data_IF_113252501624
#
_entry.id   IF_113252501624
#
_cell.length_a   1.000
_cell.length_b   1.000
_cell.length_c   1.000
_cell.angle_alpha   90.00
_cell.angle_beta   90.00
_cell.angle_gamma   90.00
#
_symmetry.space_group_name_H-M   'P 1'
#
loop_
_entity.id
_entity.type
_entity.pdbx_description
1 polymer ?
#
# COMPACT_ATOMS: atom_id res chain seq x y z
N UNK A 1 -51.17 4.92 47.05
CA UNK A 1 -50.30 3.52 46.92
C UNK A 1 -49.78 3.62 45.27
N UNK A 2 -49.18 4.32 45.02
CA UNK A 2 -47.73 4.18 44.76
C UNK A 2 -47.79 2.63 44.04
N UNK A 3 -46.95 2.78 42.53
CA UNK A 3 -45.58 3.00 42.58
C UNK A 3 -46.04 2.81 40.60
N UNK A 4 -45.15 3.68 40.00
CA UNK A 4 -44.00 3.68 39.70
C UNK A 4 -43.24 2.91 38.44
N UNK A 5 -44.35 2.81 37.05
CA UNK A 5 -42.97 2.24 35.79
C UNK A 5 -42.31 2.88 35.33
N UNK A 6 -41.22 3.04 35.73
CA UNK A 6 -39.92 3.79 35.01
C UNK A 6 -39.48 2.44 34.07
N UNK A 7 -39.14 3.60 32.68
CA UNK A 7 -37.51 3.38 32.31
C UNK A 7 -37.89 2.20 31.16
N UNK A 8 -37.53 2.27 29.75
CA UNK A 8 -36.34 1.91 29.35
C UNK A 8 -36.84 2.61 27.60
N UNK A 9 -36.90 3.81 27.64
CA UNK A 9 -36.64 4.32 26.03
C UNK A 9 -35.22 3.71 25.86
N UNK A 10 -35.23 2.68 24.73
CA UNK A 10 -34.22 2.06 23.86
C UNK A 10 -33.61 3.47 23.04
N UNK A 11 -32.79 4.22 23.81
CA UNK A 11 -31.96 4.99 23.03
C UNK A 11 -31.37 4.65 22.12
N UNK A 12 -31.70 4.58 20.76
CA UNK A 12 -30.73 4.01 19.61
C UNK A 12 -29.70 5.26 19.46
N UNK A 13 -28.88 5.17 20.29
CA UNK A 13 -27.24 5.33 19.94
C UNK A 13 -27.33 5.85 18.27
N UNK A 14 -27.40 7.09 18.55
CA UNK A 14 -27.28 7.42 16.86
C UNK A 14 -25.43 6.79 16.01
N UNK A 15 -25.39 5.39 15.33
CA UNK A 15 -24.51 5.29 14.83
C UNK A 15 -23.81 6.51 14.64
N UNK A 16 -22.12 6.24 15.11
CA UNK A 16 -21.24 7.43 15.27
C UNK A 16 -20.83 7.31 13.46
N UNK A 17 -21.31 8.60 12.51
CA UNK A 17 -21.18 8.51 11.36
C UNK A 17 -20.15 9.81 11.54
N UNK A 18 -18.51 8.89 11.80
CA UNK A 18 -17.85 9.82 11.16
C UNK A 18 -17.45 8.67 10.18
N UNK A 19 -17.52 9.56 8.82
CA UNK A 19 -16.66 9.02 7.52
C UNK A 19 -15.80 8.35 7.11
N UNK A 20 -14.95 8.79 8.33
CA UNK A 20 -13.48 8.85 7.58
C UNK A 20 -13.24 7.48 8.73
N UNK A 21 -13.11 6.57 8.06
CA UNK A 21 -12.22 5.00 8.83
C UNK A 21 -10.56 5.35 8.65
N UNK A 22 -10.10 6.20 9.68
CA UNK A 22 -8.77 6.35 9.84
C UNK A 22 -8.37 5.09 10.58
N UNK A 23 -7.63 4.42 9.30
CA UNK A 23 -6.68 3.27 9.27
C UNK A 23 -7.44 1.68 9.00
N UNK A 24 -7.19 1.78 8.13
CA UNK A 24 -7.00 -0.17 7.64
C UNK A 24 -5.85 -0.42 7.61
N UNK A 25 -4.88 -0.82 8.88
CA UNK A 25 -4.01 -1.18 9.41
C UNK A 25 -4.69 -2.64 8.37
N UNK A 26 -3.96 -2.52 7.51
CA UNK A 26 -3.73 -3.53 6.72
C UNK A 26 -2.30 -4.68 7.19
N UNK A 27 -2.92 -5.27 7.88
CA UNK A 27 -2.08 -6.38 8.85
C UNK A 27 -0.81 -7.09 7.85
N UNK A 28 -0.21 -6.82 7.85
CA UNK A 28 0.86 -7.73 6.74
C UNK A 28 0.76 -8.84 7.06
N UNK A 29 -0.02 -9.09 6.10
CA UNK A 29 -0.34 -11.33 6.03
C UNK A 29 1.20 -11.47 6.02
N UNK A 30 1.61 -12.41 7.03
CA UNK A 30 3.03 -13.00 7.13
C UNK A 30 2.95 -13.82 6.25
N UNK A 31 3.59 -14.59 5.31
CA UNK A 31 3.63 -15.47 3.96
C UNK A 31 3.70 -16.63 5.15
N UNK A 32 2.91 -18.18 4.77
CA UNK A 32 3.05 -19.06 5.26
C UNK A 32 3.82 -19.43 5.44
N UNK A 33 4.60 -20.29 6.66
CA UNK A 33 5.56 -20.94 5.96
C UNK A 33 5.68 -21.90 4.82
N UNK A 34 5.22 -22.54 5.22
CA UNK A 34 4.61 -23.32 3.65
C UNK A 34 4.71 -23.09 2.35
N UNK A 35 4.24 -21.69 2.36
CA UNK A 35 4.54 -20.79 0.96
C UNK A 35 6.15 -20.72 0.88
N UNK A 36 6.84 -20.24 1.85
CA UNK A 36 7.86 -19.89 1.77
C UNK A 36 8.79 -20.79 1.62
N UNK A 37 8.94 -22.04 2.02
CA UNK A 37 9.45 -23.59 1.75
C UNK A 37 9.41 -24.02 0.34
N UNK A 38 8.22 -23.70 -0.29
CA UNK A 38 7.89 -23.76 -2.05
C UNK A 38 8.67 -22.83 -2.68
N UNK A 39 8.88 -21.40 -2.54
CA UNK A 39 9.41 -20.68 -2.94
C UNK A 39 10.82 -21.07 -3.03
N UNK A 40 11.57 -21.15 -2.13
CA UNK A 40 13.06 -22.12 -2.27
C UNK A 40 13.15 -22.91 -2.77
N UNK A 41 12.53 -23.96 -2.79
CA UNK A 41 12.25 -25.53 -3.90
C UNK A 41 11.69 -24.80 -5.01
N UNK A 42 11.05 -24.24 -5.77
CA UNK A 42 11.33 -23.45 -7.04
C UNK A 42 12.47 -22.84 -7.25
N UNK A 43 13.21 -22.02 -6.53
CA UNK A 43 14.44 -21.56 -7.08
C UNK A 43 15.43 -22.15 -6.83
N UNK A 44 15.22 -23.58 -6.33
CA UNK A 44 16.34 -24.22 -6.40
C UNK A 44 16.48 -25.41 -7.47
N UNK A 45 14.89 -25.49 -7.96
CA UNK A 45 14.67 -26.18 -8.76
C UNK A 45 15.06 -25.57 -10.22
N UNK A 46 15.12 -24.18 -10.34
CA UNK A 46 15.35 -23.33 -11.43
C UNK A 46 16.85 -23.44 -11.34
N UNK A 47 17.30 -23.20 -10.58
CA UNK A 47 19.18 -23.29 -10.65
C UNK A 47 19.59 -24.58 -10.71
N UNK A 48 18.83 -25.58 -10.77
CA UNK A 48 19.45 -27.38 -10.66
C UNK A 48 19.35 -27.41 -12.12
N UNK A 49 18.03 -27.08 -12.77
CA UNK A 49 17.36 -27.53 -13.85
C UNK A 49 18.32 -26.02 -14.90
N UNK A 50 18.41 -24.81 -14.64
CA UNK A 50 18.81 -23.80 -15.60
C UNK A 50 20.11 -24.70 -17.08
N UNK A 51 20.57 -24.93 -15.90
CA UNK A 51 22.29 -25.53 -17.21
C UNK A 51 21.69 -26.35 -18.40
N UNK A 52 20.20 -27.44 -17.91
CA UNK A 52 20.03 -28.22 -19.15
C UNK A 52 19.57 -27.50 -20.31
N UNK A 53 19.03 -26.18 -20.08
CA UNK A 53 18.55 -25.08 -21.02
C UNK A 53 19.85 -25.03 -22.02
N UNK A 54 21.13 -24.90 -21.77
CA UNK A 54 22.20 -24.64 -22.49
C UNK A 54 23.25 -26.25 -22.70
N UNK A 55 22.51 -27.27 -22.34
CA UNK A 55 23.90 -28.59 -22.54
C UNK A 55 24.03 -29.19 -21.46
N UNK A 56 24.02 -28.06 -20.30
CA UNK A 56 25.12 -28.64 -19.43
C UNK A 56 24.58 -29.36 -18.09
N UNK A 57 25.32 -30.14 -17.30
CA UNK A 57 25.09 -31.06 -16.36
C UNK A 57 24.23 -30.54 -15.39
N UNK A 58 22.89 -31.43 -15.07
CA UNK A 58 21.84 -30.89 -13.72
C UNK A 58 23.07 -30.70 -12.52
N UNK A 59 22.11 -29.62 -12.04
CA UNK A 59 23.17 -29.35 -10.70
C UNK A 59 22.67 -30.03 -9.54
N UNK A 60 22.77 -31.36 -9.04
CA UNK A 60 22.79 -32.57 -8.44
C UNK A 60 22.43 -32.17 -6.72
N UNK A 61 23.33 -31.41 -6.41
CA UNK A 61 23.45 -30.54 -5.19
C UNK A 61 22.04 -29.68 -5.10
N UNK A 62 22.11 -28.47 -5.95
CA UNK A 62 21.21 -27.75 -6.02
C UNK A 62 19.60 -28.41 -5.84
N UNK A 63 19.48 -29.58 -6.60
CA UNK A 63 18.51 -30.24 -6.84
C UNK A 63 18.13 -30.92 -4.89
N UNK A 64 18.90 -31.10 -4.46
CA UNK A 64 19.25 -32.09 -3.02
C UNK A 64 18.74 -31.12 -2.12
N UNK A 65 18.85 -29.63 -2.20
CA UNK A 65 18.59 -28.94 -1.24
C UNK A 65 17.21 -28.42 -1.74
N UNK A 66 16.81 -28.28 -2.45
CA UNK A 66 15.76 -28.03 -2.87
C UNK A 66 14.65 -29.35 -2.58
N UNK A 67 14.78 -30.16 -2.89
CA UNK A 67 14.38 -31.89 -2.14
C UNK A 67 14.03 -31.33 -0.71
N UNK A 68 14.93 -31.07 -0.02
CA UNK A 68 15.02 -31.11 1.48
C UNK A 68 13.80 -29.40 1.79
N UNK A 69 14.00 -28.78 1.27
CA UNK A 69 13.41 -27.74 1.70
C UNK A 69 11.70 -28.12 1.14
N UNK A 70 11.41 -28.68 0.18
CA UNK A 70 10.15 -29.72 -0.24
C UNK A 70 9.45 -30.14 0.83
N UNK A 71 10.68 -31.43 1.23
CA UNK A 71 10.22 -32.57 2.02
C UNK A 71 10.06 -31.73 3.45
N UNK A 72 11.10 -30.49 4.14
CA UNK A 72 10.70 -29.87 5.84
C UNK A 72 9.32 -29.13 5.26
N UNK A 73 8.85 -28.79 4.08
CA UNK A 73 7.74 -27.34 3.75
C UNK A 73 6.61 -28.55 4.05
N UNK A 74 6.62 -29.95 3.61
CA UNK A 74 5.45 -30.56 3.72
C UNK A 74 5.39 -31.45 5.04
N UNK A 75 6.37 -31.93 5.92
CA UNK A 75 6.24 -32.71 6.65
C UNK A 75 6.61 -32.43 8.30
N UNK A 76 7.68 -30.37 8.15
CA UNK A 76 7.37 -30.25 9.44
C UNK A 76 7.98 -28.92 9.18
N UNK A 77 6.89 -27.84 8.70
CA UNK A 77 7.10 -26.41 7.85
C UNK A 77 7.22 -25.66 9.11
N UNK A 78 7.04 -25.84 10.74
CA UNK A 78 7.40 -25.27 11.74
C UNK A 78 8.62 -24.91 12.09
N UNK A 79 9.88 -25.80 11.44
CA UNK A 79 11.24 -24.85 11.67
C UNK A 79 11.46 -24.19 10.94
N UNK A 80 10.74 -24.45 9.52
CA UNK A 80 11.14 -22.86 8.81
C UNK A 80 10.32 -21.61 9.26
N UNK A 81 9.39 -21.65 10.44
CA UNK A 81 8.59 -20.61 10.80
C UNK A 81 9.95 -19.49 11.27
N UNK A 82 10.76 -19.70 12.07
CA UNK A 82 11.78 -18.33 12.62
C UNK A 82 12.53 -18.11 11.31
N UNK A 83 12.67 -18.61 10.45
CA UNK A 83 13.66 -17.98 9.05
C UNK A 83 12.39 -17.14 7.88
N UNK A 84 11.37 -17.58 8.15
CA UNK A 84 10.29 -17.27 7.09
C UNK A 84 9.89 -15.96 7.95
N UNK A 85 9.68 -15.96 9.08
CA UNK A 85 9.51 -14.78 10.04
C UNK A 85 10.40 -13.37 9.84
N UNK A 86 11.86 -13.98 9.95
CA UNK A 86 13.07 -13.75 9.75
C UNK A 86 13.19 -12.21 8.09
N UNK A 87 12.88 -13.32 7.27
CA UNK A 87 12.99 -12.90 6.01
C UNK A 87 11.65 -12.23 5.72
N UNK A 88 9.94 -12.13 6.24
CA UNK A 88 9.02 -11.11 6.42
C UNK A 88 9.62 -9.72 6.82
N UNK A 89 10.31 -9.83 7.94
CA UNK A 89 11.06 -8.59 8.81
C UNK A 89 11.79 -7.90 7.47
N UNK A 90 12.63 -8.87 7.39
CA UNK A 90 13.79 -7.78 6.08
C UNK A 90 12.88 -7.61 4.81
N UNK A 91 11.61 -8.49 3.98
CA UNK A 91 11.25 -7.67 2.96
C UNK A 91 10.54 -6.47 3.40
N UNK A 92 9.72 -6.72 4.85
CA UNK A 92 9.68 -5.55 5.63
C UNK A 92 10.31 -3.54 5.37
N UNK A 93 11.84 -4.40 5.75
CA UNK A 93 12.91 -3.33 5.97
C UNK A 93 13.25 -2.62 4.74
N UNK A 94 13.31 -3.27 3.63
CA UNK A 94 13.14 -3.63 2.34
C UNK A 94 12.64 -2.70 1.76
N UNK A 95 11.53 -3.17 2.04
CA UNK A 95 9.52 -2.26 1.63
C UNK A 95 9.73 -0.92 2.28
N UNK A 96 10.51 -0.66 3.29
CA UNK A 96 10.55 0.64 3.54
C UNK A 96 11.57 1.57 2.95
N UNK A 97 12.31 1.03 2.38
CA UNK A 97 13.45 2.09 2.02
C UNK A 97 13.08 2.09 0.54
N UNK A 98 12.79 0.75 0.03
CA UNK A 98 11.73 0.74 -1.68
C UNK A 98 10.86 1.79 -2.06
N UNK A 99 9.94 2.21 -0.85
CA UNK A 99 8.90 2.66 -1.31
C UNK A 99 9.34 3.93 -1.72
N UNK A 100 10.13 4.75 -0.26
CA UNK A 100 10.73 6.05 -0.34
C UNK A 100 11.49 6.58 -1.76
N UNK A 101 12.38 5.49 -2.01
CA UNK A 101 13.08 5.55 -3.23
C UNK A 101 12.07 5.70 -4.30
N UNK A 102 11.30 4.76 -5.05
CA UNK A 102 10.69 4.82 -6.02
C UNK A 102 9.99 6.28 -6.06
N UNK A 103 9.15 6.74 -5.06
CA UNK A 103 8.51 7.30 -4.87
C UNK A 103 9.61 9.37 -5.44
N UNK A 104 10.55 8.66 -4.77
CA UNK A 104 11.48 9.97 -5.02
C UNK A 104 12.27 9.88 -7.04
N UNK A 105 12.23 8.20 -7.12
CA UNK A 105 12.73 8.31 -8.68
C UNK A 105 10.74 8.90 -9.81
N UNK A 106 10.16 8.57 -9.01
CA UNK A 106 8.72 9.09 -9.91
C UNK A 106 9.13 10.46 -9.72
N UNK A 107 9.36 10.90 -8.49
CA UNK A 107 9.35 12.72 -8.46
C UNK A 107 10.04 13.21 -9.58
N UNK A 108 11.48 12.45 -9.55
CA UNK A 108 11.91 13.19 -10.68
C UNK A 108 12.42 12.80 -11.68
N UNK A 109 11.68 11.82 -12.29
CA UNK A 109 11.98 11.55 -13.09
C UNK A 109 10.26 11.78 -14.49
N UNK A 110 9.52 12.06 -13.57
CA UNK A 110 7.88 12.46 -13.91
C UNK A 110 7.57 13.54 -13.54
N UNK A 111 7.38 13.78 -12.59
CA UNK A 111 6.60 15.04 -11.89
C UNK A 111 7.56 16.32 -11.95
N UNK A 112 8.90 16.16 -11.40
CA UNK A 112 9.85 17.47 -11.77
C UNK A 112 9.81 17.85 -13.31
N UNK A 113 10.26 16.49 -14.12
CA UNK A 113 10.31 17.44 -15.56
C UNK A 113 9.33 17.81 -16.59
N UNK A 114 7.74 17.19 -15.59
CA UNK A 114 6.48 18.00 -16.41
C UNK A 114 6.39 19.42 -15.56
N UNK A 115 6.76 19.31 -14.03
CA UNK A 115 6.45 20.51 -13.76
C UNK A 115 7.65 22.02 -14.39
N UNK A 116 8.95 21.52 -14.55
CA UNK A 116 10.28 22.25 -15.19
C UNK A 116 9.06 22.37 -16.93
N UNK A 117 8.51 21.61 -17.51
CA UNK A 117 8.37 21.75 -18.88
C UNK A 117 7.05 22.94 -19.12
N UNK A 118 5.89 22.46 -17.67
CA UNK A 118 4.93 23.64 -17.76
C UNK A 118 5.91 25.29 -17.16
N UNK A 119 6.57 25.39 -16.43
CA UNK A 119 7.36 26.65 -17.08
C UNK A 119 8.16 27.06 -17.50
N UNK A 120 8.68 26.20 -18.43
CA UNK A 120 8.97 26.72 -19.80
C UNK A 120 8.58 27.60 -20.91
N UNK A 121 7.39 26.48 -20.62
CA UNK A 121 5.97 27.19 -21.50
C UNK A 121 4.82 28.02 -21.02
N UNK A 122 5.55 28.78 -20.39
CA UNK A 122 4.92 29.83 -19.28
C UNK A 122 3.75 28.90 -18.32
N UNK A 123 3.47 28.02 -18.54
CA UNK A 123 2.10 27.44 -18.15
C UNK A 123 2.00 27.93 -16.33
N UNK A 124 1.32 28.57 -15.63
CA UNK A 124 1.38 28.59 -14.50
C UNK A 124 -0.17 28.49 -14.07
N UNK A 125 -0.69 27.00 -13.48
CA UNK A 125 -1.97 26.65 -13.59
C UNK A 125 -2.34 27.26 -12.19
N UNK A 126 -1.81 28.25 -10.73
CA UNK A 126 -1.60 28.99 -10.01
C UNK A 126 -0.85 30.40 -10.09
N UNK A 127 -2.17 31.55 -10.04
CA UNK A 127 -1.63 32.78 -9.54
C UNK A 127 -0.94 32.97 -8.79
N UNK A 128 0.33 32.77 -8.58
CA UNK A 128 1.79 33.03 -7.39
C UNK A 128 2.10 34.16 -7.15
N UNK A 129 2.01 35.05 -8.59
CA UNK A 129 3.07 36.97 -8.43
C UNK A 129 1.24 37.62 -7.81
N UNK A 130 2.51 38.03 -6.31
CA UNK A 130 1.20 39.07 -5.65
C UNK A 130 1.03 39.96 -6.37
N UNK A 131 -0.31 40.89 -6.80
CA UNK A 131 -0.44 42.19 -7.34
C UNK A 131 -0.56 42.75 -6.21
N UNK A 132 0.40 44.25 -5.43
CA UNK A 132 0.22 44.60 -4.47
C UNK A 132 -0.57 45.76 -4.75
N UNK A 133 -1.37 45.92 -6.32
CA UNK A 133 -2.30 46.93 -6.17
C UNK A 133 -3.81 46.40 -5.93
N UNK A 134 -3.59 44.83 -6.10
CA UNK A 134 -4.92 44.11 -6.10
C UNK A 134 -6.19 44.66 -4.97
N UNK A 135 -6.91 45.33 -4.97
CA UNK A 135 -7.96 45.30 -3.95
C UNK A 135 -8.71 43.92 -3.67
N UNK A 136 -8.39 42.90 -4.32
CA UNK A 136 -9.13 41.78 -3.33
C UNK A 136 -8.28 40.51 -4.33
N UNK A 137 -7.64 39.71 -3.49
CA UNK A 137 -7.53 38.08 -4.39
C UNK A 137 -8.71 37.38 -4.81
N UNK A 138 -9.65 37.75 -3.95
CA UNK A 138 -10.79 36.82 -4.26
C UNK A 138 -11.26 36.86 -5.55
N UNK A 139 -11.32 35.40 -5.82
CA UNK A 139 -11.69 35.65 -7.75
C UNK A 139 -13.32 34.57 -7.37
N UNK A 140 -14.13 35.67 -7.87
CA UNK A 140 -15.56 36.29 -8.34
C UNK A 140 -16.04 34.94 -9.09
N UNK A 141 -16.41 33.72 -9.18
CA UNK A 141 -17.40 32.55 -10.23
C UNK A 141 -18.49 33.34 -10.48
N UNK A 142 -18.38 33.33 -11.84
CA UNK A 142 -19.50 33.53 -12.77
C UNK A 142 -19.49 31.96 -13.52
N UNK A 143 -20.44 31.53 -13.92
CA UNK A 143 -21.52 31.76 -12.81
C UNK A 143 -21.83 31.37 -11.35
N UNK A 144 -22.35 32.44 -10.53
CA UNK A 144 -22.59 31.41 -9.16
C UNK A 144 -22.33 30.06 -9.04
N UNK A 145 -21.80 29.71 -8.01
CA UNK A 145 -21.61 28.12 -7.50
C UNK A 145 -23.52 27.51 -7.75
N UNK A 146 -23.54 26.05 -7.42
CA UNK A 146 -24.79 25.78 -7.55
C UNK A 146 -25.42 26.46 -6.46
N UNK A 147 -26.66 26.36 -6.50
CA UNK A 147 -28.15 27.03 -5.43
C UNK A 147 -27.75 26.11 -4.27
N UNK A 148 -27.69 26.54 -3.15
CA UNK A 148 -27.33 25.85 -2.48
C UNK A 148 -28.40 24.86 -1.92
N UNK A 149 -29.68 24.76 -2.28
CA UNK A 149 -30.85 23.88 -2.73
C UNK A 149 -30.05 22.26 -3.03
N UNK A 150 -29.13 22.51 -3.75
CA UNK A 150 -28.58 21.06 -4.52
C UNK A 150 -27.88 20.44 -3.48
N UNK A 151 -27.17 20.84 -2.31
CA UNK A 151 -26.34 20.35 -1.25
C UNK A 151 -27.63 19.36 -0.08
N UNK A 152 -28.34 18.63 -0.70
CA UNK A 152 -29.06 17.57 -0.09
C UNK A 152 -28.91 17.10 1.19
N UNK A 153 -27.13 17.10 1.26
CA UNK A 153 -26.51 16.44 2.57
C UNK A 153 -25.45 17.18 3.16
N UNK A 154 -25.62 18.59 3.74
CA UNK A 154 -24.72 19.96 4.15
C UNK A 154 -24.41 19.62 5.64
N UNK A 155 -24.85 18.12 6.58
CA UNK A 155 -24.98 18.00 8.01
C UNK A 155 -25.21 16.54 8.09
#
# INVERSE_FOLDING_TARGET
>A
MAVGGGTRYKRGMPDQSVHEVFQSRESVKSSSDRAFGFVFTAVFAIIGLAPLVGGGAVRGWSLAIGALFAALSLLRPRTLAPLNRLWTRFGLLLHHIVNPVVMGVMFFLVVTPIGLMMRALGKRPLNIDLDPDAESYWIERKPPGPAPETMKQQF
#
